data_IF_233102315488
#
_entry.id   IF_233102315488
#
_cell.length_a   1.000
_cell.length_b   1.000
_cell.length_c   1.000
_cell.angle_alpha   90.00
_cell.angle_beta   90.00
_cell.angle_gamma   90.00
#
_symmetry.space_group_name_H-M   'P 1'
#
loop_
_entity.id
_entity.type
_entity.pdbx_description
1 polymer ?
#
# COMPACT_ATOMS: atom_id res chain seq x y z
N UNK A 1 -14.08 -5.76 -19.91
CA UNK A 1 -12.97 -5.82 -19.33
C UNK A 1 -13.80 -5.40 -17.86
N UNK A 2 -13.69 -6.26 -16.49
CA UNK A 2 -14.03 -5.63 -15.48
C UNK A 2 -13.19 -4.20 -15.23
N UNK A 3 -14.25 -3.50 -14.65
CA UNK A 3 -13.54 -2.00 -14.06
C UNK A 3 -13.22 -2.36 -12.44
N UNK A 4 -12.02 -1.73 -12.08
CA UNK A 4 -11.77 -1.80 -10.73
C UNK A 4 -12.95 -1.52 -9.50
N UNK A 5 -14.00 -1.26 -9.98
CA UNK A 5 -15.25 -0.73 -8.88
C UNK A 5 -15.76 -1.99 -8.95
N UNK A 6 -16.00 -2.89 -10.24
CA UNK A 6 -16.95 -4.07 -9.99
C UNK A 6 -15.65 -4.92 -9.62
N UNK A 7 -14.39 -5.00 -9.48
CA UNK A 7 -13.72 -6.03 -8.70
C UNK A 7 -13.60 -5.93 -7.23
N UNK A 8 -13.65 -4.70 -6.74
CA UNK A 8 -13.79 -3.74 -5.34
C UNK A 8 -15.56 -4.47 -4.85
N UNK A 9 -16.24 -4.27 -5.80
CA UNK A 9 -17.76 -4.64 -5.25
C UNK A 9 -17.96 -5.95 -4.94
N UNK A 10 -17.07 -7.20 -5.91
CA UNK A 10 -16.93 -8.65 -5.82
C UNK A 10 -16.52 -9.04 -4.53
N UNK A 11 -15.29 -7.97 -3.77
CA UNK A 11 -15.02 -8.48 -2.77
C UNK A 11 -15.44 -8.87 -1.29
N UNK A 12 -16.21 -9.51 -0.95
CA UNK A 12 -17.17 -9.67 0.01
C UNK A 12 -16.37 -9.51 1.43
N UNK A 13 -15.43 -9.93 1.66
CA UNK A 13 -14.22 -9.86 2.63
C UNK A 13 -14.13 -8.29 3.00
N UNK A 14 -14.13 -7.23 1.60
CA UNK A 14 -13.89 -5.86 2.28
C UNK A 14 -15.01 -5.40 2.78
N UNK A 15 -16.12 -5.68 2.25
CA UNK A 15 -17.35 -4.89 2.66
C UNK A 15 -17.78 -4.89 4.57
N UNK A 16 -17.32 -5.52 5.20
CA UNK A 16 -16.97 -6.16 6.58
C UNK A 16 -16.41 -4.65 7.08
N UNK A 17 -15.22 -3.59 6.35
CA UNK A 17 -14.74 -2.98 6.46
C UNK A 17 -14.99 -1.57 6.63
N UNK A 18 -16.29 -1.06 6.11
CA UNK A 18 -16.74 0.25 5.52
C UNK A 18 -16.23 0.70 4.22
N UNK A 19 -15.86 2.09 4.57
CA UNK A 19 -15.06 3.21 3.89
C UNK A 19 -13.94 2.69 3.69
N UNK A 20 -13.39 2.35 4.98
CA UNK A 20 -11.75 1.87 5.04
C UNK A 20 -11.06 0.42 3.85
N UNK A 21 -12.66 -0.06 3.57
CA UNK A 21 -12.43 -1.53 2.63
C UNK A 21 -12.17 -1.09 1.15
N UNK A 22 -11.65 0.42 0.79
CA UNK A 22 -11.59 0.82 -0.37
C UNK A 22 -9.92 1.22 -0.03
N UNK A 23 -9.22 1.31 0.56
CA UNK A 23 -7.98 1.33 1.29
C UNK A 23 -7.28 0.10 1.17
N UNK A 24 -7.84 -0.66 1.95
CA UNK A 24 -7.59 -2.36 1.51
C UNK A 24 -7.42 -2.72 0.36
N UNK A 25 -8.89 -2.35 -0.27
CA UNK A 25 -8.55 -2.88 -2.05
C UNK A 25 -7.26 -1.83 -2.28
N UNK A 26 -6.67 -0.72 -2.24
CA UNK A 26 -5.55 0.04 -2.76
C UNK A 26 -4.74 -0.56 -2.64
N UNK A 27 -4.04 -1.10 -1.15
CA UNK A 27 -3.08 -1.46 -0.78
C UNK A 27 -2.71 -3.15 -1.30
N UNK A 28 -3.85 -3.84 -1.53
CA UNK A 28 -4.13 -4.74 -2.11
C UNK A 28 -3.50 -4.81 -3.48
N UNK A 29 -4.29 -3.68 -4.04
CA UNK A 29 -3.55 -3.75 -5.55
C UNK A 29 -2.17 -2.76 -6.06
N UNK A 30 -2.01 -1.77 -5.24
CA UNK A 30 -0.76 -1.15 -5.23
C UNK A 30 0.55 -2.32 -4.35
N UNK A 31 0.53 -3.12 -3.69
CA UNK A 31 1.66 -3.62 -2.81
C UNK A 31 1.13 -5.09 -3.18
N UNK A 32 0.47 -5.67 -3.94
CA UNK A 32 0.42 -7.14 -3.97
C UNK A 32 -0.12 -7.73 -2.89
N UNK A 33 -0.69 -7.38 -1.82
CA UNK A 33 -1.12 -7.98 -0.48
C UNK A 33 -1.88 -9.43 -0.64
N UNK A 34 -1.77 -10.19 -0.52
CA UNK A 34 -2.57 -11.77 -0.23
C UNK A 34 -3.11 -11.64 0.68
N UNK A 35 -2.98 -11.40 1.61
CA UNK A 35 -3.74 -11.71 3.28
C UNK A 35 -4.10 -10.64 3.53
N UNK A 36 -5.66 -9.69 3.50
CA UNK A 36 -5.79 -8.35 3.75
C UNK A 36 -6.25 -8.86 4.99
N UNK A 37 -6.91 -9.62 5.44
CA UNK A 37 -7.60 -9.54 6.57
C UNK A 37 -6.80 -9.66 7.35
N UNK A 38 -5.27 -9.90 7.66
CA UNK A 38 -4.78 -9.92 8.45
C UNK A 38 -3.89 -8.77 8.45
N UNK A 39 -4.05 -7.96 7.27
CA UNK A 39 -3.92 -6.29 7.19
C UNK A 39 -4.65 -5.49 7.84
N UNK A 40 -5.84 -6.02 7.63
CA UNK A 40 -7.32 -5.15 7.93
C UNK A 40 -7.07 -5.06 9.29
N UNK A 41 -6.44 -6.01 10.24
CA UNK A 41 -6.56 -6.12 11.64
C UNK A 41 -5.26 -5.81 12.58
N UNK A 42 -4.34 -5.39 11.52
CA UNK A 42 -3.37 -4.38 12.33
C UNK A 42 -3.11 -3.16 11.98
N UNK A 43 -3.92 -2.45 10.69
CA UNK A 43 -3.37 -1.58 9.97
C UNK A 43 -4.93 -0.66 10.26
N UNK A 44 -6.10 -0.86 10.24
CA UNK A 44 -7.64 -0.55 10.58
C UNK A 44 -6.89 0.99 11.91
N UNK A 45 -7.76 2.00 11.77
CA UNK A 45 -7.08 2.80 13.10
C UNK A 45 -8.79 3.38 13.01
N UNK A 46 -9.64 3.39 12.13
CA UNK A 46 -11.14 4.14 12.04
C UNK A 46 -11.58 3.68 13.84
N UNK A 47 -12.19 5.21 14.22
CA UNK A 47 -13.33 4.91 15.26
C UNK A 47 -13.94 6.26 15.70
N UNK A 48 -14.24 6.01 17.25
CA UNK A 48 -13.77 7.40 17.87
C UNK A 48 -12.60 8.01 18.39
N UNK A 49 -12.25 8.98 18.34
CA UNK A 49 -10.80 9.54 18.22
C UNK A 49 -9.35 8.93 17.44
N UNK A 50 -9.79 8.73 16.38
CA UNK A 50 -9.05 8.10 15.14
C UNK A 50 -7.98 9.46 14.35
N UNK A 51 -7.82 10.39 15.05
CA UNK A 51 -7.40 11.90 15.16
C UNK A 51 -7.46 11.85 13.26
N UNK A 52 -8.09 11.44 12.40
CA UNK A 52 -8.37 11.84 11.16
C UNK A 52 -7.27 10.79 10.33
N UNK A 53 -6.67 9.86 11.03
CA UNK A 53 -6.07 8.37 9.99
C UNK A 53 -7.45 7.37 9.98
N UNK A 54 -7.76 6.70 9.44
CA UNK A 54 -8.74 5.81 9.08
C UNK A 54 -7.60 4.24 9.10
N UNK A 55 -6.17 4.36 8.43
CA UNK A 55 -5.40 2.96 8.13
C UNK A 55 -4.02 3.72 8.56
N UNK A 56 -3.21 3.11 9.25
CA UNK A 56 -1.43 3.31 9.35
C UNK A 56 -1.08 1.33 8.93
N UNK A 57 -0.50 1.39 7.56
CA UNK A 57 0.10 0.21 7.41
C UNK A 57 1.52 0.46 7.35
N UNK A 58 2.44 -0.75 7.68
CA UNK A 58 3.87 -0.62 8.52
C UNK A 58 4.33 -2.08 7.51
N UNK A 59 5.16 -1.94 6.60
CA UNK A 59 6.05 -2.92 6.29
C UNK A 59 7.39 -2.50 6.18
N UNK A 60 7.90 -3.33 6.86
CA UNK A 60 9.33 -2.88 7.28
C UNK A 60 10.32 -3.83 6.47
N UNK A 61 9.41 -4.82 5.97
CA UNK A 61 10.37 -5.88 5.21
C UNK A 61 10.66 -5.30 3.54
N UNK A 62 9.67 -4.89 3.48
CA UNK A 62 9.68 -3.80 1.74
C UNK A 62 9.85 -2.04 1.99
N UNK A 63 10.26 -2.17 3.72
CA UNK A 63 10.95 -0.31 3.96
C UNK A 63 9.67 0.65 3.81
N UNK A 64 8.53 0.39 3.61
CA UNK A 64 7.51 1.69 3.88
C UNK A 64 6.66 1.42 4.84
N UNK A 65 5.96 2.50 4.95
CA UNK A 65 4.85 3.07 5.65
C UNK A 65 3.14 3.55 4.78
N UNK A 66 2.15 3.48 5.18
CA UNK A 66 1.26 4.21 4.52
C UNK A 66 0.29 4.59 5.32
N UNK A 67 -0.20 6.09 5.42
CA UNK A 67 -0.99 6.52 6.04
C UNK A 67 -1.94 7.21 5.28
N UNK A 68 -3.65 6.72 5.94
CA UNK A 68 -4.57 7.00 4.78
C UNK A 68 -5.49 7.36 5.53
N UNK A 69 -6.19 8.27 4.99
CA UNK A 69 -7.60 8.61 5.23
C UNK A 69 -8.76 8.21 4.28
N UNK A 70 -9.77 7.91 4.21
CA UNK A 70 -10.77 7.32 3.37
C UNK A 70 -11.88 8.28 3.40
N UNK A 71 -12.80 8.00 2.16
CA UNK A 71 -13.74 8.58 1.91
C UNK A 71 -14.88 8.02 0.86
N UNK A 72 -16.30 7.20 0.91
CA UNK A 72 -16.69 6.49 0.26
C UNK A 72 -18.15 7.48 -0.31
N UNK A 73 -17.88 7.98 -1.26
CA UNK A 73 -19.44 8.81 -2.05
C UNK A 73 -20.26 7.23 -2.55
N UNK A 74 -21.33 7.30 -1.69
CA UNK A 74 -23.05 6.38 -2.61
C UNK A 74 -23.55 7.15 -3.83
N UNK A 75 -22.86 9.07 -3.74
CA UNK A 75 -23.93 9.18 -4.76
C UNK A 75 -22.64 10.06 -5.89
N UNK A 76 -22.96 10.28 -7.07
CA UNK A 76 -21.87 10.65 -8.06
C UNK A 76 -22.21 11.78 -7.82
N UNK A 77 -20.46 12.58 -7.78
CA UNK A 77 -19.93 13.95 -7.33
C UNK A 77 -18.66 13.89 -8.30
N UNK A 78 -18.52 15.08 -8.87
CA UNK A 78 -17.30 15.39 -9.27
C UNK A 78 -15.81 16.02 -8.52
N UNK A 79 -15.57 15.75 -7.17
CA UNK A 79 -14.68 15.54 -6.60
C UNK A 79 -15.04 14.77 -5.39
N UNK A 80 -13.95 14.43 -4.53
CA UNK A 80 -13.78 14.05 -3.16
C UNK A 80 -13.96 15.54 -2.49
N UNK A 81 -14.33 15.07 -1.05
CA UNK A 81 -13.99 16.58 0.03
C UNK A 81 -12.66 16.77 0.19
N UNK A 82 -12.13 18.20 -0.62
CA UNK A 82 -10.89 18.61 -0.32
C UNK A 82 -10.10 19.02 1.12
N UNK A 83 -10.97 19.05 2.24
CA UNK A 83 -10.94 18.86 3.78
C UNK A 83 -10.55 17.96 4.31
N UNK A 84 -10.60 16.40 3.51
CA UNK A 84 -10.51 15.47 4.33
C UNK A 84 -9.13 14.67 3.66
N UNK A 85 -9.33 15.61 2.74
CA UNK A 85 -7.00 15.43 1.97
C UNK A 85 -6.61 16.51 3.17
N UNK A 86 -6.83 17.62 3.78
CA UNK A 86 -6.04 18.55 4.39
C UNK A 86 -6.03 18.00 6.00
N UNK A 87 -7.13 17.20 6.42
CA UNK A 87 -7.50 16.66 7.62
C UNK A 87 -6.09 15.41 7.68
N UNK A 88 -5.40 15.05 6.64
CA UNK A 88 -4.21 14.21 7.06
C UNK A 88 -2.76 14.77 7.56
N UNK A 89 -2.76 16.32 7.50
CA UNK A 89 -1.69 17.03 8.65
C UNK A 89 -1.93 16.93 9.59
N UNK A 90 -3.58 16.81 10.35
CA UNK A 90 -4.08 16.31 11.45
C UNK A 90 -3.58 15.06 11.84
N UNK A 91 -3.74 13.88 11.22
CA UNK A 91 -3.01 12.40 11.40
C UNK A 91 -1.69 12.67 11.61
N UNK A 92 -0.50 13.39 10.82
CA UNK A 92 0.54 13.15 11.10
C UNK A 92 1.06 14.08 12.06
N UNK A 93 0.61 14.88 12.20
CA UNK A 93 0.71 15.46 13.80
C UNK A 93 0.49 14.98 15.24
N UNK A 94 -0.66 13.80 15.04
CA UNK A 94 -0.62 12.72 16.37
C UNK A 94 -0.12 11.59 16.04
N UNK A 95 0.57 11.07 14.54
CA UNK A 95 0.94 10.18 14.75
C UNK A 95 2.92 10.11 14.62
N UNK A 96 3.13 11.31 14.56
CA UNK A 96 4.52 11.30 14.20
C UNK A 96 5.52 12.36 15.38
N UNK A 97 4.44 13.54 15.43
CA UNK A 97 5.36 14.59 16.71
C UNK A 97 4.69 14.74 17.69
N UNK A 98 3.04 14.20 18.11
CA UNK A 98 2.71 14.57 19.50
C UNK A 98 3.12 13.54 20.36
N UNK A 99 3.27 13.93 21.90
CA UNK A 99 3.93 13.17 22.45
C UNK A 99 2.88 12.23 22.68
N UNK A 100 3.46 10.80 23.04
CA UNK A 100 2.89 9.66 23.06
C UNK A 100 1.81 9.18 24.23
N UNK A 101 1.66 10.31 25.36
CA UNK A 101 1.28 10.22 26.78
C UNK A 101 -0.26 10.61 26.45
N UNK A 102 -0.15 11.94 25.29
CA UNK A 102 -1.38 12.51 24.72
C UNK A 102 -2.10 11.75 23.45
N UNK A 103 -1.13 10.46 22.72
CA UNK A 103 -2.17 10.18 21.83
C UNK A 103 -2.66 9.11 22.23
N UNK A 104 -4.57 8.78 21.97
CA UNK A 104 -5.46 8.05 22.21
C UNK A 104 -4.80 6.69 21.95
N UNK A 105 -5.51 5.54 22.93
CA UNK A 105 -4.82 4.44 22.90
C UNK A 105 -5.42 4.03 21.53
N UNK A 106 -5.91 4.18 20.98
CA UNK A 106 -6.76 3.45 19.23
C UNK A 106 -5.56 3.66 18.43
N UNK A 107 -4.87 4.80 18.40
CA UNK A 107 -3.46 5.09 17.12
C UNK A 107 -2.85 4.76 17.87
N UNK A 108 -2.51 4.61 19.51
CA UNK A 108 -1.12 4.95 20.13
C UNK A 108 -0.39 3.79 19.62
N UNK A 109 -0.65 2.64 19.57
CA UNK A 109 0.25 1.25 19.01
C UNK A 109 1.05 1.92 17.60
N UNK A 110 -0.09 2.51 16.53
CA UNK A 110 0.41 2.79 15.18
C UNK A 110 1.78 3.96 15.32
N UNK A 111 1.50 5.04 16.45
CA UNK A 111 2.02 5.90 16.18
C UNK A 111 3.38 5.67 17.16
N UNK A 112 3.42 4.63 18.00
CA UNK A 112 4.47 4.31 18.63
C UNK A 112 5.33 3.32 17.38
N UNK A 113 4.99 2.27 17.14
CA UNK A 113 5.36 1.57 16.09
C UNK A 113 6.23 2.42 14.70
N UNK A 114 5.47 3.21 14.06
CA UNK A 114 5.88 3.77 13.01
C UNK A 114 6.97 4.80 13.29
N UNK A 115 6.76 5.53 14.69
CA UNK A 115 7.96 6.18 14.55
C UNK A 115 9.62 5.50 15.37
N UNK A 116 9.25 4.15 16.03
CA UNK A 116 10.44 3.26 16.16
C UNK A 116 10.96 2.65 14.97
N UNK A 117 9.92 2.58 13.96
CA UNK A 117 10.37 1.86 12.69
C UNK A 117 11.40 2.62 11.79
N UNK A 118 10.97 4.30 11.60
CA UNK A 118 11.62 5.41 11.62
C UNK A 118 13.17 5.30 12.23
N UNK A 119 13.25 5.54 13.10
CA UNK A 119 14.29 5.59 14.10
C UNK A 119 15.23 4.48 13.94
N UNK A 120 14.93 3.24 14.02
CA UNK A 120 15.41 1.83 13.40
C UNK A 120 16.14 2.33 12.10
N UNK A 121 15.39 3.00 11.19
CA UNK A 121 15.70 2.78 9.65
C UNK A 121 15.71 1.53 9.05
N UNK A 122 14.41 1.54 9.87
CA UNK A 122 13.20 0.23 8.65
C UNK A 122 12.24 0.64 8.14
N UNK A 123 12.03 1.90 7.46
CA UNK A 123 11.32 2.39 6.82
C UNK A 123 12.16 3.70 5.90
N UNK A 124 11.99 3.71 4.53
CA UNK A 124 12.78 4.42 3.75
C UNK A 124 11.37 5.10 3.19
N UNK A 125 10.38 4.49 2.74
CA UNK A 125 9.18 5.56 2.45
C UNK A 125 7.97 5.79 2.78
N UNK A 126 7.67 6.93 3.12
CA UNK A 126 6.06 6.97 4.09
C UNK A 126 5.24 7.55 2.45
N UNK A 127 4.12 6.82 3.00
CA UNK A 127 3.37 7.12 1.80
C UNK A 127 1.94 7.80 2.70
N UNK A 128 1.39 8.96 2.15
CA UNK A 128 0.39 9.69 2.55
C UNK A 128 -0.82 9.90 1.90
N UNK A 129 -2.12 9.02 2.11
CA UNK A 129 -2.96 8.34 0.61
C UNK A 129 -4.30 9.65 1.69
N UNK A 130 -4.55 9.97 0.19
CA UNK A 130 -6.46 10.33 0.55
C UNK A 130 -7.16 9.46 -0.65
N UNK A 131 -7.76 8.58 0.04
CA UNK A 131 -8.41 7.16 -0.27
C UNK A 131 -10.12 7.42 -0.72
N UNK A 132 -10.12 7.65 -2.26
CA UNK A 132 -11.59 7.71 -2.50
C UNK A 132 -12.39 6.92 -3.74
N UNK A 133 -13.27 6.77 -3.87
CA UNK A 133 -14.42 6.55 -5.21
C UNK A 133 -14.42 7.13 -6.54
N UNK A 134 -14.20 8.89 -6.04
CA UNK A 134 -14.52 9.47 -7.41
C UNK A 134 -13.50 9.93 -8.36
N UNK A 135 -13.73 11.20 -9.10
CA UNK A 135 -12.46 11.51 -9.88
C UNK A 135 -11.42 12.15 -9.36
N UNK A 136 -10.32 12.49 -9.62
CA UNK A 136 -9.41 13.42 -9.17
C UNK A 136 -9.44 14.75 -9.16
N UNK A 137 -8.95 15.25 -8.07
CA UNK A 137 -9.35 16.64 -8.64
C UNK A 137 -7.99 17.66 -8.05
N UNK A 138 -8.23 18.78 -8.37
CA UNK A 138 -6.96 20.15 -8.65
C UNK A 138 -7.35 20.50 -7.11
N UNK A 139 -8.33 20.72 -6.46
CA UNK A 139 -8.31 20.76 -5.15
C UNK A 139 -7.81 20.27 -4.42
N UNK A 140 -7.76 18.98 -4.25
CA UNK A 140 -7.34 17.58 -3.52
C UNK A 140 -5.94 17.74 -3.66
N UNK A 141 -5.37 17.82 -4.96
CA UNK A 141 -4.23 17.41 -5.19
C UNK A 141 -3.36 19.39 -4.58
N UNK A 142 -3.13 20.13 -4.30
CA UNK A 142 -3.28 21.59 -3.74
C UNK A 142 -2.81 20.96 -2.41
N UNK A 143 -4.18 20.35 -1.39
CA UNK A 143 -3.96 20.23 -0.44
C UNK A 143 -2.54 19.08 0.24
N UNK A 144 -2.79 17.69 -0.36
CA UNK A 144 -1.56 17.14 -0.52
C UNK A 144 -0.05 17.58 -0.43
N UNK A 145 -0.13 18.57 -1.09
CA UNK A 145 1.02 19.16 -1.47
C UNK A 145 1.50 19.31 -0.36
N UNK A 146 0.63 20.07 0.09
CA UNK A 146 0.79 21.08 1.54
C UNK A 146 0.78 19.46 2.61
N UNK A 147 0.16 19.10 2.49
CA UNK A 147 0.23 17.60 3.73
C UNK A 147 2.36 16.99 3.11
N UNK A 148 2.41 16.86 2.05
CA UNK A 148 3.54 16.32 1.71
C UNK A 148 4.79 16.66 2.35
N UNK A 149 5.12 18.31 2.05
CA UNK A 149 5.54 19.10 2.86
C UNK A 149 5.64 19.81 4.48
N UNK A 150 4.50 19.18 4.84
CA UNK A 150 4.28 19.36 6.51
C UNK A 150 4.98 17.74 7.06
N UNK A 151 4.61 16.52 6.31
CA UNK A 151 5.16 15.46 6.70
C UNK A 151 7.13 15.13 6.44
N UNK A 152 7.38 16.17 5.37
CA UNK A 152 8.75 16.01 5.24
C UNK A 152 9.85 17.11 6.23
N UNK A 153 8.82 17.98 6.68
CA UNK A 153 9.33 18.76 7.70
C UNK A 153 9.52 18.33 9.21
N UNK A 154 8.27 17.35 9.14
CA UNK A 154 8.23 17.05 10.79
C UNK A 154 9.36 15.84 10.73
N UNK A 155 9.54 15.11 9.58
CA UNK A 155 10.54 13.86 9.44
C UNK A 155 12.00 14.49 9.65
N UNK A 156 12.33 15.68 8.99
CA UNK A 156 13.49 16.84 9.17
C UNK A 156 13.45 16.99 10.26
N UNK A 157 13.24 17.50 11.19
CA UNK A 157 13.11 18.46 12.58
C UNK A 157 12.93 17.10 13.67
N UNK A 158 11.47 16.12 13.91
CA UNK A 158 12.20 15.27 14.77
C UNK A 158 12.68 13.54 14.58
N UNK A 159 13.07 13.40 13.54
CA UNK A 159 13.76 12.19 12.87
C UNK A 159 15.32 12.51 11.91
N UNK A 160 15.99 13.46 12.41
CA UNK A 160 17.00 13.85 11.39
C UNK A 160 18.38 12.81 10.64
N UNK A 161 18.09 11.90 11.36
CA UNK A 161 18.88 11.10 11.42
C UNK A 161 18.14 9.69 9.84
N UNK A 162 16.65 10.17 9.60
CA UNK A 162 16.39 9.35 9.14
C UNK A 162 16.11 9.70 7.35
N UNK A 163 16.48 9.09 6.53
CA UNK A 163 16.30 9.09 5.05
C UNK A 163 15.29 8.94 4.68
N UNK A 164 13.78 9.53 4.89
CA UNK A 164 12.58 9.01 4.69
C UNK A 164 12.03 10.15 3.16
N UNK A 165 11.55 9.27 1.97
CA UNK A 165 10.96 9.52 0.74
C UNK A 165 9.48 9.92 1.73
N UNK A 166 8.86 10.95 0.80
CA UNK A 166 7.78 11.10 1.05
C UNK A 166 7.00 11.72 0.29
N UNK A 167 5.60 10.44 -0.04
CA UNK A 167 4.79 10.61 -1.14
C UNK A 167 3.29 10.93 -0.63
N UNK A 168 2.93 11.87 -0.66
CA UNK A 168 1.47 12.18 -0.49
C UNK A 168 0.92 12.02 -2.40
N UNK A 169 -0.23 11.65 -2.05
CA UNK A 169 -1.10 11.36 -3.44
C UNK A 169 -2.84 10.91 -3.08
N UNK A 170 -3.29 10.98 -3.67
CA UNK A 170 -4.67 11.14 -4.48
C UNK A 170 -5.17 9.66 -4.57
N UNK A 171 -5.73 9.02 -4.23
CA UNK A 171 -5.89 7.29 -4.73
C UNK A 171 -7.26 7.55 -5.07
N UNK A 172 -7.78 8.18 -6.26
CA UNK A 172 -8.94 8.42 -6.30
C UNK A 172 -9.54 7.33 -7.77
N UNK A 173 -10.44 7.48 -8.57
CA UNK A 173 -10.78 6.40 -9.86
C UNK A 173 -9.71 6.45 -10.49
N UNK A 174 -8.66 7.32 -11.35
CA UNK A 174 -7.85 7.24 -11.62
C UNK A 174 -6.47 6.62 -11.60
N UNK A 175 -6.34 6.86 -10.06
CA UNK A 175 -5.37 6.00 -9.49
C UNK A 175 -5.49 4.21 -9.36
N UNK A 176 -6.71 4.40 -8.83
CA UNK A 176 -7.14 2.61 -8.77
C UNK A 176 -7.57 1.58 -10.10
N UNK A 177 -7.71 2.46 -11.47
CA UNK A 177 -8.02 2.22 -12.75
C UNK A 177 -6.81 1.77 -13.02
N UNK A 178 -5.17 2.68 -12.72
CA UNK A 178 -3.84 2.42 -13.65
C UNK A 178 -3.83 1.06 -12.39
N UNK A 179 -3.48 0.93 -10.89
CA UNK A 179 -3.12 -0.29 -10.56
C UNK A 179 -4.11 -1.28 -10.20
N UNK A 180 -4.84 -1.01 -10.70
CA UNK A 180 -5.84 -2.44 -11.26
C UNK A 180 -5.59 -3.07 -12.48
N UNK A 181 -5.44 -2.09 -13.58
CA UNK A 181 -4.83 -2.36 -14.57
C UNK A 181 -3.39 -3.14 -14.81
N UNK A 182 -2.59 -2.65 -13.98
CA UNK A 182 -1.62 -3.46 -13.31
C UNK A 182 -1.32 -4.38 -12.48
N UNK A 183 -2.09 -4.74 -11.80
CA UNK A 183 -2.36 -5.97 -10.96
C UNK A 183 -3.34 -7.17 -12.13
N UNK A 184 -3.41 -6.57 -13.37
CA UNK A 184 -4.29 -7.45 -14.09
C UNK A 184 -3.28 -8.14 -15.01
N UNK A 185 -2.03 -7.48 -14.84
CA UNK A 185 -1.13 -7.80 -16.33
C UNK A 185 -0.32 -8.74 -16.14
N UNK A 186 -0.34 -9.62 -17.14
CA UNK A 186 0.05 -11.55 -16.52
C UNK A 186 1.80 -10.75 -16.73
N UNK A 187 2.32 -11.83 -15.57
CA UNK A 187 4.12 -11.72 -15.93
C UNK A 187 4.05 -12.74 -17.61
N UNK A 188 4.93 -11.93 -18.43
CA UNK A 188 4.68 -11.93 -19.93
C UNK A 188 5.97 -13.07 -19.38
N UNK A 189 5.90 -14.41 -19.78
CA UNK A 189 6.59 -15.82 -20.21
C UNK A 189 7.17 -14.98 -21.02
N UNK A 190 7.79 -14.06 -21.69
CA UNK A 190 8.02 -14.16 -22.84
C UNK A 190 9.58 -14.58 -23.36
N UNK A 191 10.32 -15.51 -22.38
CA UNK A 191 11.45 -15.87 -22.78
C UNK A 191 11.60 -17.37 -22.57
N UNK A 192 11.38 -18.55 -23.50
CA UNK A 192 11.78 -19.84 -23.16
C UNK A 192 13.30 -19.90 -23.37
N UNK A 193 13.72 -20.77 -22.35
CA UNK A 193 15.54 -21.00 -22.33
C UNK A 193 15.46 -22.47 -22.58
N UNK A 194 16.01 -22.80 -23.71
CA UNK A 194 16.49 -24.43 -23.80
C UNK A 194 18.10 -24.41 -23.36
N UNK A 195 17.96 -25.23 -22.41
CA UNK A 195 19.06 -25.67 -21.58
C UNK A 195 19.15 -27.09 -21.87
N UNK A 196 20.59 -27.57 -22.25
CA UNK A 196 21.11 -28.98 -22.65
C UNK A 196 21.01 -29.50 -21.64
N UNK A 197 20.62 -30.90 -21.33
CA UNK A 197 20.82 -31.37 -19.90
C UNK A 197 21.87 -32.44 -20.13
N UNK A 198 23.03 -32.73 -20.00
CA UNK A 198 23.94 -33.61 -20.27
C UNK A 198 23.70 -34.89 -19.58
N UNK A 199 23.47 -34.81 -18.12
CA UNK A 199 23.62 -35.78 -17.03
C UNK A 199 22.26 -36.54 -16.82
N UNK A 200 21.08 -36.57 -17.62
CA UNK A 200 19.92 -37.10 -17.49
C UNK A 200 18.92 -36.33 -16.66
N UNK A 201 18.03 -36.42 -16.17
CA UNK A 201 16.91 -36.69 -15.49
C UNK A 201 16.01 -37.07 -15.00
N UNK A 202 14.91 -36.99 -14.14
CA UNK A 202 13.53 -38.20 -14.10
C UNK A 202 12.44 -37.09 -13.75
N UNK A 203 11.39 -37.61 -14.64
CA UNK A 203 9.81 -37.39 -14.72
C UNK A 203 9.15 -37.56 -13.67
N UNK A 204 8.67 -36.51 -12.90
CA UNK A 204 7.97 -36.74 -11.53
C UNK A 204 6.17 -36.22 -12.16
N UNK A 205 5.88 -37.26 -12.62
CA UNK A 205 4.12 -37.65 -13.05
C UNK A 205 3.25 -37.27 -11.91
N UNK A 206 2.54 -36.80 -12.02
CA UNK A 206 0.89 -36.78 -11.19
C UNK A 206 -0.30 -36.66 -11.84
N UNK A 207 -1.89 -36.78 -11.39
CA UNK A 207 -2.40 -36.25 -12.07
C UNK A 207 -2.72 -35.33 -12.60
N UNK A 208 -2.51 -34.31 -12.22
CA UNK A 208 -2.31 -33.01 -12.83
C UNK A 208 -1.22 -31.96 -13.01
N UNK A 209 -0.17 -32.23 -12.55
CA UNK A 209 1.28 -31.52 -12.54
C UNK A 209 2.45 -33.04 -13.35
N UNK A 210 2.94 -32.49 -14.13
CA UNK A 210 4.29 -32.88 -14.33
C UNK A 210 5.13 -31.91 -14.29
N UNK A 211 6.44 -33.03 -13.16
CA UNK A 211 7.67 -31.96 -13.07
C UNK A 211 9.07 -32.79 -13.59
N UNK A 212 10.27 -31.86 -13.93
CA UNK A 212 11.22 -32.59 -14.03
C UNK A 212 12.08 -32.34 -13.16
N UNK A 213 13.15 -32.85 -12.85
CA UNK A 213 14.25 -32.75 -11.74
C UNK A 213 15.02 -33.20 -12.63
N UNK A 214 16.21 -32.69 -12.73
CA UNK A 214 17.83 -32.10 -13.64
C UNK A 214 19.12 -31.76 -12.69
N UNK A 215 20.16 -31.46 -12.51
CA UNK A 215 21.20 -30.92 -12.73
C UNK A 215 21.86 -30.18 -13.61
N UNK A 216 21.78 -28.68 -13.78
CA UNK A 216 22.29 -27.47 -15.06
C UNK A 216 23.31 -27.15 -14.98
N UNK A 217 24.05 -27.02 -15.73
CA UNK A 217 25.28 -25.88 -15.54
C UNK A 217 24.87 -24.39 -14.27
N UNK A 218 26.01 -24.14 -13.62
CA UNK A 218 25.55 -22.42 -13.25
C UNK A 218 25.58 -21.36 -13.80
N UNK A 219 26.12 -21.37 -15.22
CA UNK A 219 26.35 -20.40 -16.31
C UNK A 219 25.39 -20.60 -17.03
N UNK A 220 24.21 -21.66 -17.12
CA UNK A 220 23.05 -21.57 -17.64
C UNK A 220 22.22 -20.76 -17.37
N UNK A 221 22.04 -20.94 -15.67
CA UNK A 221 21.31 -20.01 -14.69
C UNK A 221 21.80 -18.90 -14.88
N UNK A 222 22.94 -18.43 -14.94
CA UNK A 222 23.19 -17.18 -15.06
C UNK A 222 23.16 -15.96 -16.73
N UNK A 223 22.65 -17.31 -17.36
CA UNK A 223 22.62 -16.30 -18.67
C UNK A 223 20.88 -16.12 -18.91
N UNK A 224 20.38 -16.90 -17.95
CA UNK A 224 18.69 -16.66 -17.34
C UNK A 224 18.30 -14.68 -17.08
N UNK A 225 19.63 -14.54 -16.27
CA UNK A 225 19.52 -13.46 -15.43
C UNK A 225 20.16 -12.27 -15.92
N UNK A 226 20.84 -12.13 -17.25
CA UNK A 226 21.43 -11.05 -18.05
C UNK A 226 20.34 -11.00 -19.14
#
# INVERSE_FOLDING_TARGET
MSTWNQAYSAREDLKSYGDNGLALFALALHFRIDDIDSVAAESITDGHDDKKCDLVYINEEEEFAVLAQCYFSSKDRQEAPANKASDLNIALAWLLQRDLHDVPDRIKSSAQQIRTSIKQGKIKTLYVWYVHNLPSSTNVAQELITVQQTAATILKHDFEDAKIQVHAMEVGTEKLTEWYSESLSPILVDEIFNIKVSDGGYEIKGDNRNAFSTTIQGRDLARAYK
#
